data_IF_103843658971
#
_entry.id   IF_103843658971
#
_cell.length_a   1.000
_cell.length_b   1.000
_cell.length_c   1.000
_cell.angle_alpha   90.00
_cell.angle_beta   90.00
_cell.angle_gamma   90.00
#
_symmetry.space_group_name_H-M   'P 1'
#
loop_
_entity.id
_entity.type
_entity.pdbx_description
1 polymer ?
#
# COMPACT_ATOMS: atom_id res chain seq x y z
N UNK A 1 -5.33 17.72 -10.07
CA UNK A 1 -5.85 16.15 -10.89
C UNK A 1 -5.09 15.32 -9.74
N UNK A 2 -5.71 14.22 -9.40
CA UNK A 2 -4.85 13.33 -8.80
C UNK A 2 -4.98 12.07 -9.48
N UNK A 3 -3.95 11.59 -9.75
CA UNK A 3 -3.16 9.90 -10.54
C UNK A 3 -2.93 8.92 -9.28
N UNK A 4 -3.35 7.66 -9.06
CA UNK A 4 -2.61 6.91 -8.66
C UNK A 4 -2.03 5.15 -9.83
N UNK A 5 -1.38 4.88 -9.71
CA UNK A 5 -1.08 3.74 -10.14
C UNK A 5 -0.10 2.48 -9.07
N UNK A 6 0.19 1.73 -9.28
CA UNK A 6 0.68 0.08 -8.80
C UNK A 6 1.86 -0.04 -9.97
N UNK A 7 3.05 -0.06 -9.59
CA UNK A 7 3.93 -0.43 -9.88
C UNK A 7 4.71 -1.86 -10.10
N UNK A 8 4.08 -2.06 -8.61
CA UNK A 8 3.74 -3.96 -7.91
C UNK A 8 3.22 -3.86 -6.94
N UNK A 9 2.39 -4.89 -6.87
CA UNK A 9 2.06 -5.14 -5.25
C UNK A 9 1.56 -6.60 -4.67
N UNK A 10 2.73 -6.99 -3.99
CA UNK A 10 2.50 -8.18 -3.41
C UNK A 10 3.81 -8.85 -2.76
N UNK A 11 3.63 -10.02 -1.99
CA UNK A 11 4.90 -10.87 -1.08
C UNK A 11 6.39 -10.74 -1.81
N UNK A 12 6.70 -10.48 -3.04
CA UNK A 12 8.22 -10.15 -3.68
C UNK A 12 8.30 -8.77 -3.65
N UNK A 13 7.63 -7.55 -3.86
CA UNK A 13 7.69 -6.33 -3.70
C UNK A 13 6.61 -5.69 -3.82
N UNK A 14 6.76 -4.04 -3.27
CA UNK A 14 5.41 -3.12 -3.54
C UNK A 14 6.00 -1.95 -3.49
N UNK A 15 5.29 -1.36 -4.81
CA UNK A 15 5.55 0.26 -5.13
C UNK A 15 4.49 1.26 -5.71
N UNK A 16 4.04 1.79 -4.85
CA UNK A 16 2.99 2.50 -6.00
C UNK A 16 3.29 3.97 -5.86
N UNK A 17 2.93 4.51 -7.45
CA UNK A 17 2.51 6.12 -7.15
C UNK A 17 1.62 7.10 -7.17
N UNK A 18 1.56 8.09 -6.47
CA UNK A 18 0.48 8.53 -6.27
C UNK A 18 1.23 10.07 -6.78
N UNK A 19 0.13 10.59 -7.62
CA UNK A 19 0.75 12.26 -7.92
C UNK A 19 -0.57 13.16 -8.05
N UNK A 20 -0.39 14.69 -7.69
CA UNK A 20 -1.18 15.62 -7.44
C UNK A 20 -0.73 16.67 -8.05
N UNK A 21 -1.26 16.93 -9.27
CA UNK A 21 -0.74 18.66 -10.03
C UNK A 21 0.41 18.18 -10.44
N UNK A 22 0.97 16.73 -11.33
CA UNK A 22 2.07 16.88 -12.33
C UNK A 22 2.85 16.63 -11.09
N UNK A 23 2.82 16.47 -9.79
CA UNK A 23 4.01 16.39 -8.71
C UNK A 23 3.69 14.72 -7.96
N UNK A 24 4.63 13.90 -8.40
CA UNK A 24 4.14 12.61 -7.68
C UNK A 24 5.10 12.06 -6.68
N UNK A 25 4.54 11.19 -5.63
CA UNK A 25 5.00 10.31 -4.44
C UNK A 25 5.26 8.85 -4.68
N UNK A 26 6.31 8.52 -4.13
CA UNK A 26 6.39 6.90 -4.31
C UNK A 26 5.78 6.43 -2.81
N UNK A 27 5.12 5.60 -2.88
CA UNK A 27 4.60 4.98 -1.24
C UNK A 27 5.31 3.13 -1.63
N UNK A 28 6.15 2.99 -0.49
CA UNK A 28 7.12 2.18 -0.57
C UNK A 28 8.25 1.89 -2.37
N UNK A 29 9.18 1.39 -2.12
CA UNK A 29 10.20 1.05 -3.26
C UNK A 29 10.49 -0.51 -3.18
N UNK A 30 9.95 -1.36 -3.04
CA UNK A 30 10.49 -3.13 -2.35
C UNK A 30 10.49 -3.79 -4.03
N UNK A 31 10.78 -3.19 -5.24
CA UNK A 31 10.96 -3.51 -6.36
C UNK A 31 12.28 -3.09 -6.82
N UNK A 32 12.93 -3.77 -8.08
CA UNK A 32 14.33 -3.44 -8.50
C UNK A 32 14.40 -1.90 -8.86
N UNK A 33 14.94 -1.09 -8.41
CA UNK A 33 15.31 0.26 -9.98
C UNK A 33 14.72 0.61 -11.00
N UNK A 34 15.18 -0.77 -11.60
CA UNK A 34 14.80 -0.88 -13.25
C UNK A 34 13.65 -0.84 -12.97
N UNK A 35 12.72 -1.91 -12.32
CA UNK A 35 11.79 -1.50 -12.48
C UNK A 35 10.28 -1.06 -12.28
N UNK A 36 10.97 -0.05 -10.98
CA UNK A 36 10.44 1.67 -10.78
C UNK A 36 10.41 2.37 -11.88
N UNK A 37 11.43 2.60 -12.39
CA UNK A 37 11.87 3.33 -13.91
C UNK A 37 11.25 2.87 -15.22
N UNK A 38 11.21 1.59 -15.28
CA UNK A 38 10.66 1.17 -16.72
C UNK A 38 8.90 1.36 -16.30
N UNK A 39 8.81 1.19 -14.74
CA UNK A 39 6.87 1.72 -14.86
C UNK A 39 6.74 2.38 -15.00
N UNK A 40 7.97 3.39 -14.30
CA UNK A 40 7.36 5.35 -14.50
C UNK A 40 7.29 5.58 -16.18
N UNK A 41 8.24 5.10 -16.84
CA UNK A 41 8.55 5.43 -18.18
C UNK A 41 7.26 5.13 -18.77
N UNK A 42 6.96 3.99 -18.78
CA UNK A 42 5.19 3.54 -19.38
C UNK A 42 4.07 4.61 -19.21
N UNK A 43 4.20 5.09 -18.11
CA UNK A 43 3.14 6.27 -18.14
C UNK A 43 3.80 7.36 -18.88
N UNK A 44 4.98 7.71 -19.59
CA UNK A 44 5.63 8.79 -19.09
C UNK A 44 5.80 9.86 -18.23
N UNK A 45 6.25 8.97 -17.70
CA UNK A 45 6.86 9.74 -16.19
C UNK A 45 8.33 9.26 -15.99
N UNK A 46 9.02 10.24 -15.02
CA UNK A 46 10.89 10.43 -15.06
C UNK A 46 10.78 9.83 -13.36
N UNK A 47 11.30 9.77 -13.01
CA UNK A 47 11.81 9.66 -11.71
C UNK A 47 12.66 11.06 -11.10
N UNK A 48 13.07 11.38 -11.96
CA UNK A 48 13.77 12.65 -12.38
C UNK A 48 12.89 13.86 -11.56
N UNK A 49 12.08 13.95 -12.59
CA UNK A 49 11.46 15.17 -13.10
C UNK A 49 9.38 15.10 -11.94
N UNK A 50 9.33 13.57 -12.24
CA UNK A 50 8.04 13.59 -11.75
C UNK A 50 7.49 12.91 -10.24
N UNK A 51 8.72 12.29 -9.90
CA UNK A 51 8.95 12.13 -8.09
C UNK A 51 9.31 13.10 -7.10
N UNK A 52 8.71 13.55 -6.44
CA UNK A 52 9.08 14.38 -5.51
C UNK A 52 9.53 13.86 -4.12
N UNK A 53 9.27 12.98 -3.60
CA UNK A 53 9.52 12.06 -2.33
C UNK A 53 8.93 10.70 -2.07
N UNK A 54 9.63 9.93 -1.33
CA UNK A 54 9.09 8.77 -0.44
C UNK A 54 8.74 8.68 0.33
N UNK A 55 7.14 8.03 0.68
CA UNK A 55 7.01 7.80 1.92
C UNK A 55 6.95 5.68 2.32
N UNK A 56 7.23 5.70 3.25
CA UNK A 56 7.70 4.16 3.59
C UNK A 56 6.71 4.00 4.61
N UNK A 57 6.02 2.75 4.49
CA UNK A 57 5.13 1.94 5.50
C UNK A 57 5.54 1.30 6.48
N UNK A 58 7.02 0.25 6.36
CA UNK A 58 8.04 -0.22 7.15
C UNK A 58 9.05 -0.93 6.20
N UNK A 59 10.06 -1.37 6.98
CA UNK A 59 11.31 -1.78 6.49
C UNK A 59 11.66 -3.61 6.05
N UNK A 60 10.34 -4.01 5.94
CA UNK A 60 10.47 -5.22 5.13
C UNK A 60 11.03 -4.99 3.76
N UNK A 61 12.26 -6.14 3.38
CA UNK A 61 13.14 -6.31 2.05
C UNK A 61 11.99 -5.67 1.09
N UNK A 62 10.72 -6.27 0.85
CA UNK A 62 9.90 -6.00 -0.29
C UNK A 62 8.93 -5.00 0.01
N UNK A 63 9.22 -4.13 0.83
CA UNK A 63 8.75 -2.08 0.89
C UNK A 63 9.79 -1.64 0.35
N UNK A 64 11.00 -1.78 1.58
CA UNK A 64 12.48 -0.83 1.31
C UNK A 64 13.74 -1.21 0.52
N UNK A 65 13.51 -2.26 -0.26
CA UNK A 65 14.78 -2.78 -1.02
C UNK A 65 15.50 -1.77 -1.51
N UNK A 66 14.90 -0.97 -2.21
CA UNK A 66 15.57 -0.12 -3.06
C UNK A 66 15.37 1.63 -2.42
N UNK A 67 14.85 1.73 -1.56
CA UNK A 67 15.07 3.12 -1.37
C UNK A 67 16.22 4.15 -0.75
N UNK A 68 17.26 3.14 -0.45
CA UNK A 68 18.52 4.00 -0.22
C UNK A 68 18.96 4.72 -1.69
N UNK A 69 18.77 3.60 -2.83
CA UNK A 69 19.01 4.00 -3.97
C UNK A 69 18.41 4.75 -4.55
N UNK A 70 17.48 5.05 -4.88
CA UNK A 70 15.95 6.08 -5.22
C UNK A 70 16.62 7.28 -4.54
N UNK A 71 16.70 7.15 -3.13
CA UNK A 71 17.17 8.66 -2.10
C UNK A 71 18.33 9.64 -2.42
N UNK A 72 19.37 8.74 -2.57
CA UNK A 72 20.71 9.31 -2.54
C UNK A 72 20.85 9.63 -4.34
N UNK A 73 20.58 8.85 -5.18
CA UNK A 73 20.59 9.17 -6.66
C UNK A 73 19.66 9.98 -6.75
N UNK A 74 18.60 10.17 -6.63
CA UNK A 74 17.73 11.33 -7.37
C UNK A 74 17.34 12.57 -6.35
N UNK A 75 17.84 12.52 -5.14
CA UNK A 75 17.80 13.34 -4.24
C UNK A 75 16.39 13.74 -3.66
N UNK A 76 15.85 12.06 -3.20
CA UNK A 76 14.58 12.15 -2.62
C UNK A 76 14.80 12.06 -1.11
N UNK A 77 13.56 12.92 -0.63
CA UNK A 77 13.56 12.61 0.78
C UNK A 77 12.59 11.62 1.14
N UNK A 78 12.63 11.00 2.17
CA UNK A 78 12.15 9.75 2.60
C UNK A 78 11.70 9.89 4.03
N UNK A 79 10.41 9.99 4.23
CA UNK A 79 9.65 10.25 4.88
C UNK A 79 9.20 8.31 5.67
N UNK A 80 9.45 8.46 6.54
CA UNK A 80 9.07 6.68 7.52
C UNK A 80 9.23 7.55 9.18
N UNK A 81 8.53 6.41 10.04
CA UNK A 81 9.09 6.58 11.14
C UNK A 81 10.25 6.23 11.92
N UNK A 82 10.90 7.21 12.89
CA UNK A 82 12.02 7.11 13.49
C UNK A 82 12.20 5.40 13.77
N UNK A 83 11.99 4.33 14.02
CA UNK A 83 12.34 3.14 14.19
C UNK A 83 12.27 2.57 12.88
N UNK A 84 11.29 3.00 11.83
CA UNK A 84 11.73 2.27 10.53
C UNK A 84 12.90 2.98 9.71
N UNK A 85 13.31 3.95 10.15
CA UNK A 85 14.33 4.96 9.75
C UNK A 85 15.74 4.27 10.52
N UNK A 86 15.88 3.75 11.61
CA UNK A 86 16.67 3.12 12.64
C UNK A 86 16.58 1.53 11.74
N UNK A 87 15.66 0.90 12.01
CA UNK A 87 15.73 -0.61 10.94
C UNK A 87 15.91 -0.72 9.74
N UNK A 88 16.11 0.46 8.78
CA UNK A 88 16.20 0.14 7.49
C UNK A 88 17.80 0.26 7.78
N UNK A 89 19.09 0.41 8.62
CA UNK A 89 20.17 0.78 8.55
C UNK A 89 20.69 -0.38 8.81
N UNK A 90 19.96 -1.69 9.14
CA UNK A 90 20.33 -3.31 9.67
C UNK A 90 19.78 -3.86 8.18
N UNK A 91 19.69 -3.36 7.42
CA UNK A 91 18.78 -4.34 6.35
C UNK A 91 20.25 -4.74 5.33
N UNK A 92 20.19 -6.24 5.27
CA UNK A 92 21.37 -6.56 4.39
C UNK A 92 21.18 -6.04 3.18
N UNK A 93 22.62 -5.20 2.34
CA UNK A 93 21.94 -5.01 0.86
C UNK A 93 21.40 -3.77 0.59
N UNK A 94 20.74 -3.51 1.33
CA UNK A 94 20.25 -1.89 1.25
C UNK A 94 21.41 -0.56 1.43
N UNK A 95 21.30 0.68 0.21
CA UNK A 95 22.03 1.72 0.55
C UNK A 95 21.53 2.62 1.78
N UNK A 96 22.15 2.63 2.37
CA UNK A 96 21.99 3.94 3.64
C UNK A 96 21.59 5.10 3.04
N UNK A 97 20.65 5.43 3.35
CA UNK A 97 20.05 6.67 3.04
C UNK A 97 20.94 7.75 3.84
N UNK A 98 21.36 8.86 3.04
CA UNK A 98 22.15 9.90 3.62
C UNK A 98 20.84 10.84 5.16
N UNK A 99 22.13 11.30 5.48
CA UNK A 99 21.34 11.92 7.15
C UNK A 99 20.15 13.08 6.22
N UNK A 100 20.69 13.74 5.46
CA UNK A 100 19.56 15.25 5.12
C UNK A 100 18.58 14.62 3.74
N UNK A 101 18.34 13.07 3.59
CA UNK A 101 17.13 12.66 2.94
C UNK A 101 15.95 12.03 4.12
N UNK A 102 16.52 11.91 5.21
CA UNK A 102 15.50 11.24 6.03
C UNK A 102 14.62 11.76 6.86
N UNK A 103 13.17 11.92 7.20
CA UNK A 103 12.27 12.72 7.43
C UNK A 103 11.53 12.06 8.51
N UNK A 104 11.79 12.25 9.51
CA UNK A 104 10.93 11.42 10.51
C UNK A 104 9.25 11.75 10.83
N UNK A 105 7.90 11.08 10.77
CA UNK A 105 7.10 11.24 10.87
C UNK A 105 6.25 10.61 12.14
N UNK A 106 5.56 10.59 12.62
CA UNK A 106 4.61 9.84 13.80
C UNK A 106 3.30 9.41 13.37
N UNK A 107 3.05 8.75 14.19
CA UNK A 107 1.47 8.21 13.51
C UNK A 107 0.82 9.27 14.09
N UNK A 108 -0.54 9.53 13.62
CA UNK A 108 -1.43 10.58 13.64
C UNK A 108 -1.02 12.22 13.35
N UNK A 109 0.26 12.74 13.39
CA UNK A 109 0.30 13.38 13.00
C UNK A 109 0.67 13.99 11.63
N UNK A 110 -0.41 15.11 11.03
CA UNK A 110 -0.50 15.24 9.66
C UNK A 110 0.87 15.87 9.12
N UNK A 111 1.14 16.05 7.92
CA UNK A 111 1.70 17.35 7.35
C UNK A 111 1.80 17.24 6.27
N UNK A 112 2.22 18.11 5.17
CA UNK A 112 2.01 18.53 4.16
C UNK A 112 3.01 18.17 3.20
N UNK A 113 2.83 17.39 2.08
CA UNK A 113 3.53 17.04 1.14
C UNK A 113 2.75 17.50 -0.38
N UNK A 114 3.18 17.46 -1.27
CA UNK A 114 3.01 18.24 -2.70
C UNK A 114 1.49 18.87 -3.33
N UNK A 115 0.96 19.72 -2.10
CA UNK A 115 0.20 20.14 -1.96
C UNK A 115 -1.47 19.19 -1.16
N UNK A 116 -0.66 18.33 -0.59
CA UNK A 116 -2.03 17.30 0.18
C UNK A 116 -1.30 17.11 1.62
N UNK A 117 -2.03 16.84 2.38
CA UNK A 117 -2.27 16.38 3.85
C UNK A 117 -2.07 14.99 3.77
N UNK A 118 -0.84 14.49 4.39
CA UNK A 118 -0.55 13.26 4.62
C UNK A 118 -0.21 12.55 5.73
N UNK A 119 -1.52 12.26 6.36
CA UNK A 119 -1.18 11.50 7.99
C UNK A 119 -1.32 10.00 7.95
N UNK A 120 0.35 9.61 8.43
CA UNK A 120 0.66 8.07 8.97
C UNK A 120 -0.44 7.90 10.34
N UNK A 121 -0.65 6.50 10.15
CA UNK A 121 -1.31 5.99 10.90
C UNK A 121 -1.07 4.53 11.54
N UNK A 122 -1.23 4.09 12.64
CA UNK A 122 -0.13 2.75 13.19
C UNK A 122 -1.55 1.49 12.83
N UNK A 123 -0.44 0.55 12.02
CA UNK A 123 -1.07 -0.31 11.68
C UNK A 123 0.10 -1.72 12.14
N UNK A 124 -0.68 -2.91 13.21
CA UNK A 124 -0.22 -3.93 13.53
C UNK A 124 0.99 -4.89 12.32
N UNK A 125 2.24 -4.95 12.74
CA UNK A 125 2.71 -6.15 11.67
C UNK A 125 3.78 -6.32 11.98
N UNK A 126 4.96 -7.37 11.84
CA UNK A 126 5.80 -7.64 12.50
C UNK A 126 6.79 -7.21 11.93
N UNK A 127 6.85 -6.15 11.99
CA UNK A 127 8.20 -5.16 11.53
C UNK A 127 8.87 -4.71 12.82
N UNK A 128 9.73 -3.58 12.15
CA UNK A 128 10.36 -2.64 13.52
C UNK A 128 9.25 -1.23 13.99
N UNK A 129 8.12 -0.65 13.25
CA UNK A 129 7.38 -0.16 13.00
C UNK A 129 6.34 -0.66 11.85
N UNK A 130 4.59 0.03 11.66
CA UNK A 130 4.68 -0.26 10.13
C UNK A 130 3.33 1.04 10.46
N UNK A 131 3.58 1.91 9.28
CA UNK A 131 2.09 2.85 9.08
C UNK A 131 1.59 2.99 7.97
N UNK A 132 -0.04 3.09 8.17
CA UNK A 132 -0.58 3.13 6.48
C UNK A 132 -0.64 5.04 6.72
N UNK A 133 -1.53 5.22 5.56
CA UNK A 133 -1.21 6.43 5.05
C UNK A 133 -3.02 6.60 4.36
N UNK A 134 -3.39 7.95 5.45
CA UNK A 134 -4.14 8.92 5.19
C UNK A 134 -4.24 10.06 4.02
N UNK A 135 -4.15 10.21 2.80
CA UNK A 135 -3.54 11.06 2.20
C UNK A 135 -5.18 12.24 1.92
N UNK A 136 -5.18 13.49 1.98
CA UNK A 136 -6.48 14.61 1.85
C UNK A 136 -5.91 15.40 1.25
N UNK A 137 -6.92 15.97 0.51
CA UNK A 137 -6.73 17.71 -0.16
C UNK A 137 -8.02 18.60 0.56
N UNK A 138 -8.07 19.68 0.46
CA UNK A 138 -8.88 20.71 1.02
C UNK A 138 -10.44 20.41 0.38
N UNK A 139 -9.84 20.25 -1.10
CA UNK A 139 -11.32 20.31 -2.12
C UNK A 139 -11.98 19.02 -1.76
N UNK A 140 -11.94 17.86 -0.33
CA UNK A 140 -12.44 17.10 -0.23
C UNK A 140 -12.05 15.37 -0.84
N UNK A 141 -10.81 15.48 -1.69
CA UNK A 141 -10.22 13.83 -1.83
C UNK A 141 -10.13 13.59 -0.95
N UNK A 142 -10.30 11.99 -0.69
CA UNK A 142 -9.43 11.10 0.44
C UNK A 142 -8.80 9.71 -0.12
N UNK A 143 -7.96 9.54 0.24
CA UNK A 143 -7.36 8.23 -0.33
C UNK A 143 -6.59 7.41 1.52
N UNK A 144 -6.57 6.15 1.01
CA UNK A 144 -6.01 5.24 2.15
C UNK A 144 -5.26 4.33 1.74
N UNK A 145 -4.12 4.42 1.83
CA UNK A 145 -3.30 2.65 1.70
C UNK A 145 -2.71 2.08 3.62
N UNK A 146 -3.13 0.87 3.43
CA UNK A 146 -3.02 -0.39 4.56
C UNK A 146 -2.77 -1.21 4.10
N UNK A 147 -1.58 -1.69 4.59
CA UNK A 147 -0.79 -2.91 3.77
C UNK A 147 -0.30 -3.68 4.72
N UNK A 148 -0.16 -4.75 5.15
CA UNK A 148 0.70 -5.63 5.80
C UNK A 148 -0.15 -5.29 7.28
N UNK A 149 -1.28 -6.07 7.32
CA UNK A 149 -2.32 -5.71 8.47
C UNK A 149 -1.88 -7.07 9.09
N UNK A 150 -1.82 -7.26 10.21
CA UNK A 150 -1.96 -8.49 11.35
C UNK A 150 -3.17 -8.45 12.06
N UNK A 151 -3.97 -7.51 12.29
CA UNK A 151 -5.22 -7.50 12.64
C UNK A 151 -5.91 -5.94 12.44
N UNK A 152 -7.17 -6.03 12.34
CA UNK A 152 -7.74 -4.37 12.01
C UNK A 152 -7.99 -3.96 13.71
N UNK A 153 -7.73 -2.55 13.91
CA UNK A 153 -8.15 -2.01 14.95
C UNK A 153 -9.43 -0.82 14.92
N UNK A 154 -9.10 -0.32 15.67
CA UNK A 154 -10.05 1.06 15.43
C UNK A 154 -9.29 2.23 14.71
N UNK A 155 -8.11 2.60 14.79
CA UNK A 155 -7.31 3.40 14.02
C UNK A 155 -7.18 3.26 12.71
N UNK A 156 -7.42 1.98 12.21
CA UNK A 156 -7.27 1.45 10.70
C UNK A 156 -8.85 1.67 10.37
N UNK A 157 -9.98 1.11 11.21
CA UNK A 157 -11.32 1.73 10.67
C UNK A 157 -11.47 3.05 10.46
N UNK A 158 -10.98 3.72 11.20
CA UNK A 158 -11.55 5.09 11.09
C UNK A 158 -10.80 5.92 9.67
N UNK A 159 -9.67 5.62 9.33
CA UNK A 159 -8.81 6.04 8.59
C UNK A 159 -9.11 5.54 6.94
N UNK A 160 -9.56 4.38 6.83
CA UNK A 160 -10.05 3.83 5.76
C UNK A 160 -11.71 3.78 5.58
N UNK A 161 -12.33 4.36 6.16
CA UNK A 161 -13.80 4.62 6.41
C UNK A 161 -14.10 6.22 5.90
N UNK A 162 -12.71 6.93 5.62
CA UNK A 162 -12.58 8.56 4.84
C UNK A 162 -12.44 8.13 4.20
N UNK A 163 -11.93 7.41 3.61
CA UNK A 163 -11.46 7.15 1.80
C UNK A 163 -12.45 7.20 0.68
N UNK A 164 -12.29 7.83 0.05
CA UNK A 164 -12.71 7.73 -1.49
C UNK A 164 -12.15 6.49 -2.17
N UNK A 165 -10.77 6.48 -1.89
CA UNK A 165 -9.77 5.36 -2.98
C UNK A 165 -9.14 5.23 -1.79
N UNK A 166 -9.54 3.35 -1.19
CA UNK A 166 -9.67 2.40 -0.40
C UNK A 166 -8.03 1.51 -1.14
N UNK A 167 -6.76 1.81 -0.95
CA UNK A 167 -5.87 0.77 -0.68
C UNK A 167 -5.62 -0.28 0.03
N UNK A 168 -5.80 -2.03 0.34
CA UNK A 168 -6.45 -2.35 0.99
C UNK A 168 -5.76 -3.51 0.80
N UNK A 169 -5.00 -4.42 1.82
CA UNK A 169 -4.33 -5.44 2.06
C UNK A 169 -5.99 -6.33 1.90
N UNK A 170 -5.14 -7.58 1.12
CA UNK A 170 -6.41 -9.08 0.51
C UNK A 170 -4.66 -10.14 0.36
N UNK A 171 -4.39 -10.38 1.48
CA UNK A 171 -3.19 -11.49 1.06
C UNK A 171 -3.48 -12.73 1.14
N UNK A 172 -4.10 -13.32 1.25
CA UNK A 172 -4.21 -14.96 1.58
C UNK A 172 -5.67 -15.56 1.33
N UNK A 173 -6.07 -16.03 1.03
CA UNK A 173 -7.12 -17.57 0.85
C UNK A 173 -7.10 -18.66 1.83
N UNK A 174 -8.14 -18.40 2.98
CA UNK A 174 -7.50 -19.30 3.67
C UNK A 174 -7.55 -20.74 3.52
N UNK A 175 -8.33 -21.58 2.63
CA UNK A 175 -8.07 -22.37 2.33
C UNK A 175 -6.83 -22.96 1.61
N UNK A 176 -6.23 -22.08 0.55
CA UNK A 176 -5.10 -21.82 0.23
C UNK A 176 -3.88 -22.15 0.83
N UNK A 177 -3.88 -21.11 1.89
CA UNK A 177 -3.19 -21.09 2.71
C UNK A 177 -3.00 -22.76 3.54
N UNK A 178 -4.29 -23.07 4.03
CA UNK A 178 -4.36 -24.37 4.92
C UNK A 178 -3.89 -25.32 4.21
N UNK A 179 -4.18 -25.64 2.89
CA UNK A 179 -3.74 -26.72 2.15
C UNK A 179 -2.35 -26.34 1.37
N UNK A 180 -1.59 -25.38 1.24
CA UNK A 180 -0.30 -24.64 0.57
C UNK A 180 0.80 -25.46 0.90
N UNK A 181 1.52 -25.33 0.52
CA UNK A 181 3.07 -25.75 0.53
C UNK A 181 4.24 -25.42 1.80
N UNK A 182 3.27 -24.38 1.98
CA UNK A 182 4.27 -23.42 3.31
C UNK A 182 4.43 -24.66 4.81
N UNK A 183 5.16 -23.99 5.28
CA UNK A 183 5.70 -25.21 6.70
C UNK A 183 4.55 -24.64 7.47
N UNK A 184 4.28 -25.44 8.63
CA UNK A 184 3.24 -24.92 9.47
C UNK A 184 3.39 -23.63 10.32
N UNK A 185 4.87 -23.38 10.79
CA UNK A 185 5.33 -22.12 11.31
C UNK A 185 5.11 -20.88 10.68
N UNK A 186 5.27 -21.03 9.12
CA UNK A 186 5.43 -19.43 8.39
C UNK A 186 3.74 -19.75 8.07
N UNK A 187 2.72 -20.65 8.12
CA UNK A 187 1.52 -20.18 7.92
C UNK A 187 0.78 -19.95 9.79
N UNK A 188 1.39 -19.94 10.60
CA UNK A 188 1.38 -19.24 11.53
C UNK A 188 1.15 -18.43 11.36
N UNK A 189 2.49 -17.60 11.02
CA UNK A 189 3.10 -16.35 11.20
C UNK A 189 2.43 -15.50 10.36
N UNK A 190 2.13 -15.76 8.92
CA UNK A 190 1.21 -14.98 7.89
C UNK A 190 -0.76 -14.94 8.58
N UNK A 191 -1.41 -15.94 9.32
CA UNK A 191 -2.35 -15.84 9.95
C UNK A 191 -2.48 -15.51 11.07
N UNK A 192 -1.63 -15.03 11.43
CA UNK A 192 -0.96 -14.94 13.52
C UNK A 192 -1.68 -12.79 13.39
N UNK A 193 -1.89 -12.68 14.69
CA UNK A 193 -2.31 -11.07 15.05
C UNK A 193 -1.01 -9.95 14.25
N UNK A 194 0.63 -10.26 14.06
CA UNK A 194 0.89 -9.30 13.06
C UNK A 194 1.63 -10.10 12.04
N UNK A 195 0.41 -10.57 11.48
CA UNK A 195 0.99 -11.45 9.63
C UNK A 195 -0.14 -10.54 8.86
N UNK A 196 -0.97 -10.92 8.26
CA UNK A 196 -1.56 -10.41 7.21
C UNK A 196 -3.19 -11.06 6.96
N UNK A 197 -4.47 -9.80 6.30
CA UNK A 197 -5.57 -10.26 6.71
C UNK A 197 -5.64 -11.28 4.94
N UNK A 198 -6.45 -11.89 5.45
CA UNK A 198 -7.27 -12.93 4.82
C UNK A 198 -8.40 -12.25 4.06
N UNK A 199 -8.44 -12.74 2.41
CA UNK A 199 -9.43 -12.49 1.58
C UNK A 199 -10.94 -12.35 2.54
N UNK A 200 -11.25 -13.08 2.94
CA UNK A 200 -12.27 -12.89 3.98
C UNK A 200 -12.81 -12.04 5.41
N UNK A 201 -11.49 -11.70 5.57
CA UNK A 201 -10.83 -10.61 6.90
C UNK A 201 -11.56 -9.17 6.18
N UNK A 202 -10.52 -9.25 5.18
CA UNK A 202 -10.50 -7.88 4.52
C UNK A 202 -12.11 -7.30 3.74
N UNK A 203 -12.89 -8.68 2.98
CA UNK A 203 -14.32 -8.16 2.14
C UNK A 203 -14.46 -8.04 3.88
N UNK A 204 -15.17 -8.59 4.84
CA UNK A 204 -15.64 -8.30 5.59
C UNK A 204 -15.40 -6.80 6.33
N UNK A 205 -14.27 -6.80 6.50
CA UNK A 205 -13.60 -5.38 6.69
C UNK A 205 -14.38 -4.08 5.81
N UNK A 206 -14.34 -4.37 4.65
CA UNK A 206 -14.98 -3.26 3.35
C UNK A 206 -16.47 -3.39 3.73
N UNK A 207 -17.14 -4.60 3.92
CA UNK A 207 -18.57 -4.09 4.29
C UNK A 207 -19.07 -3.66 5.17
N UNK A 208 -18.17 -3.36 6.32
CA UNK A 208 -18.58 -2.77 7.13
C UNK A 208 -18.35 -1.56 7.71
N UNK A 209 -17.09 -0.58 6.82
CA UNK A 209 -16.68 0.68 6.47
C UNK A 209 -17.48 1.64 5.34
N UNK A 210 -17.74 0.23 4.14
CA UNK A 210 -18.40 0.66 2.91
C UNK A 210 -18.89 1.70 3.41
N UNK A 211 -18.58 3.01 2.13
CA UNK A 211 -20.24 4.00 2.15
C UNK A 211 -20.22 4.36 0.56
N UNK A 212 -21.21 4.72 0.26
CA UNK A 212 -21.67 5.51 -1.45
C UNK A 212 -20.53 6.38 -1.69
N UNK A 213 -19.71 6.98 -0.89
CA UNK A 213 -18.60 7.98 -1.35
C UNK A 213 -17.28 7.07 -1.81
N UNK A 214 -17.09 5.57 -1.77
CA UNK A 214 -15.99 5.01 -1.49
C UNK A 214 -16.24 4.37 -3.18
N UNK A 215 -15.05 4.79 -4.09
CA UNK A 215 -15.50 4.60 -5.50
C UNK A 215 -14.60 3.29 -5.88
N UNK A 216 -13.58 3.37 -5.41
CA UNK A 216 -12.40 2.54 -5.58
C UNK A 216 -11.44 1.90 -4.09
N UNK A 217 -11.55 0.26 -4.64
CA UNK A 217 -10.98 -0.05 -3.67
C UNK A 217 -10.03 -1.18 -4.56
N UNK A 218 -8.25 -0.59 -3.96
CA UNK A 218 -7.65 -1.64 -4.76
C UNK A 218 -6.89 -2.46 -3.55
N UNK A 219 -7.53 -3.76 -4.13
CA UNK A 219 -6.61 -5.00 -3.40
C UNK A 219 -5.20 -4.75 -3.64
N UNK A 220 -4.64 -4.77 -2.67
CA UNK A 220 -2.57 -4.91 -2.28
C UNK A 220 -2.47 -6.33 -2.38
N UNK A 221 -1.35 -6.72 -1.67
CA UNK A 221 0.09 -7.54 -1.22
C UNK A 221 -0.84 -8.45 -1.30
N UNK A 222 -1.00 -9.30 -2.76
CA UNK A 222 -1.86 -10.51 -2.90
C UNK A 222 -0.70 -11.33 -2.77
N UNK A 223 -0.21 -12.70 -1.87
CA UNK A 223 0.46 -14.24 -1.75
C UNK A 223 0.58 -14.49 -3.11
N UNK A 224 1.56 -14.86 -3.73
CA UNK A 224 2.16 -15.75 -4.93
C UNK A 224 1.24 -16.91 -4.40
N UNK A 225 1.69 -17.82 -3.57
CA UNK A 225 1.43 -19.07 -3.55
C UNK A 225 -0.06 -19.35 -2.98
N UNK A 226 -0.70 -18.70 -2.32
CA UNK A 226 -1.68 -19.02 -0.99
C UNK A 226 -3.03 -17.64 -1.86
N UNK A 227 -3.11 -17.13 -2.69
CA UNK A 227 -3.70 -16.27 -3.95
C UNK A 227 -3.76 -16.12 -5.07
N UNK A 228 -4.71 -15.84 -5.99
CA UNK A 228 -4.83 -15.71 -6.86
C UNK A 228 -6.30 -14.66 -7.35
N UNK A 229 -5.46 -13.26 -8.04
CA UNK A 229 -6.72 -12.05 -8.07
C UNK A 229 -7.59 -12.55 -8.56
N UNK A 230 -8.44 -13.74 -9.52
CA UNK A 230 -9.56 -13.73 -9.88
C UNK A 230 -10.67 -14.57 -8.64
N UNK A 231 -9.82 -15.45 -7.80
CA UNK A 231 -10.30 -15.66 -6.68
C UNK A 231 -10.84 -14.27 -5.31
N UNK A 232 -9.66 -13.44 -5.48
CA UNK A 232 -9.95 -12.39 -4.38
C UNK A 232 -11.40 -11.41 -5.00
N UNK A 233 -10.85 -11.53 -6.61
CA UNK A 233 -12.30 -10.55 -7.33
C UNK A 233 -13.09 -11.34 -6.71
N UNK A 234 -13.11 -12.65 -7.01
CA UNK A 234 -15.10 -13.28 -6.53
C UNK A 234 -15.66 -12.93 -5.45
N UNK A 235 -14.75 -13.37 -4.43
CA UNK A 235 -14.88 -13.28 -2.87
C UNK A 235 -15.37 -12.22 -3.13
N UNK A 236 -14.85 -11.06 -3.27
CA UNK A 236 -15.56 -9.64 -2.72
C UNK A 236 -16.40 -9.61 -3.87
N UNK A 237 -16.92 -9.95 -5.04
CA UNK A 237 -18.04 -9.93 -5.66
C UNK A 237 -18.95 -10.21 -4.90
N UNK A 238 -18.83 -11.86 -4.33
CA UNK A 238 -20.54 -12.16 -4.01
C UNK A 238 -20.49 -11.81 -2.46
N UNK A 239 -19.68 -11.27 -1.86
CA UNK A 239 -19.92 -10.40 -0.55
C UNK A 239 -20.57 -9.41 -0.31
N UNK A 240 -20.06 -8.63 -1.42
CA UNK A 240 -20.21 -7.34 -1.26
C UNK A 240 -21.71 -7.21 -1.94
N UNK A 241 -22.19 -8.27 -3.24
CA UNK A 241 -23.90 -8.71 -3.58
C UNK A 241 -24.43 -9.03 -2.32
N UNK A 242 -24.19 -9.33 -1.47
CA UNK A 242 -25.15 -10.44 -0.33
C UNK A 242 -25.40 -8.93 0.18
N UNK A 243 -24.71 -7.85 0.40
CA UNK A 243 -24.77 -6.62 1.50
C UNK A 243 -25.72 -5.60 0.58
N UNK A 244 -25.91 -5.78 -0.65
CA UNK A 244 -26.48 -5.31 -1.61
C UNK A 244 -25.41 -4.22 -2.36
N UNK A 245 -24.50 -4.28 -2.08
CA UNK A 245 -23.38 -3.64 -2.84
C UNK A 245 -22.79 -4.00 -4.25
N UNK A 246 -22.90 -3.69 -5.33
CA UNK A 246 -22.66 -4.32 -6.26
C UNK A 246 -21.41 -3.57 -6.83
N UNK A 247 -20.02 -4.30 -7.01
CA UNK A 247 -18.62 -4.10 -7.84
C UNK A 247 -19.19 -3.58 -9.34
N UNK A 248 -18.57 -2.59 -9.71
CA UNK A 248 -18.17 -1.97 -11.53
C UNK A 248 -19.45 -1.05 -10.91
N UNK A 249 -20.42 -0.67 -10.45
CA UNK A 249 -21.71 0.16 -10.24
C UNK A 249 -21.13 0.76 -9.15
N UNK A 250 -21.39 0.41 -7.81
CA UNK A 250 -21.49 1.40 -6.47
C UNK A 250 -20.28 1.67 -6.40
N UNK A 251 -19.01 0.73 -6.68
CA UNK A 251 -17.45 0.52 -5.60
C UNK A 251 -17.06 -0.04 -7.15
N UNK A 252 -16.06 0.27 -7.25
CA UNK A 252 -14.65 -0.52 -8.36
C UNK A 252 -13.67 -1.15 -7.49
N UNK A 253 -13.72 -2.68 -7.34
CA UNK A 253 -12.78 -3.58 -6.48
C UNK A 253 -11.29 -4.06 -7.42
N UNK A 254 -10.50 -3.78 -7.71
CA UNK A 254 -9.64 -4.13 -8.64
C UNK A 254 -8.01 -4.82 -7.61
N UNK A 255 -7.74 -6.03 -7.81
CA UNK A 255 -6.95 -6.46 -7.15
C UNK A 255 -5.48 -6.11 -8.00
N UNK A 256 -4.42 -5.40 -7.32
CA UNK A 256 -3.33 -5.09 -7.74
C UNK A 256 -2.46 -6.50 -8.40
N UNK A 257 -1.38 -6.21 -9.49
CA UNK A 257 -0.78 -6.90 -9.54
C UNK A 257 0.97 -7.03 -9.21
N UNK A 258 1.19 -7.96 -8.73
CA UNK A 258 2.48 -8.19 -8.02
C UNK A 258 3.45 -7.95 -8.86
N UNK A 259 3.86 -8.29 -10.63
CA UNK A 259 4.85 -8.00 -11.15
C UNK A 259 4.50 -7.01 -12.29
N UNK A 260 3.68 -6.39 -12.91
CA UNK A 260 2.81 -5.97 -13.65
C UNK A 260 2.43 -4.22 -13.13
N UNK A 261 2.50 -3.29 -13.82
CA UNK A 261 2.19 -1.94 -13.50
C UNK A 261 0.77 -2.21 -13.33
N UNK A 262 0.19 -1.41 -12.98
CA UNK A 262 -1.41 -1.54 -13.19
C UNK A 262 -1.73 0.31 -14.43
N UNK A 263 -2.78 -0.08 -15.01
CA UNK A 263 -3.01 1.41 -15.44
C UNK A 263 -2.87 2.73 -14.66
N UNK A 264 -2.87 3.91 -15.07
CA UNK A 264 -2.60 4.99 -14.37
C UNK A 264 -4.23 5.30 -14.36
N UNK A 265 -4.63 5.35 -13.10
CA UNK A 265 -6.04 5.77 -12.22
C UNK A 265 -6.40 7.15 -12.29
N UNK A 266 -7.07 7.97 -12.97
CA UNK A 266 -7.48 9.03 -12.35
C UNK A 266 -8.17 8.95 -10.90
N UNK A 267 -8.01 9.80 -10.23
CA UNK A 267 -8.76 9.51 -8.85
C UNK A 267 -10.34 10.92 -8.80
N UNK A 268 -11.36 10.70 -8.70
CA UNK A 268 -11.82 11.56 -8.49
C UNK A 268 -12.55 11.89 -6.93
N UNK A 269 -13.25 12.96 -6.96
CA UNK A 269 -13.66 13.46 -5.24
C UNK A 269 -14.91 12.82 -5.38
#
# INVERSE_FOLDING_TARGET
>A
MIRFMSLASGSTGNCYYLEHDGQGLLIDAGIALYDIKTGLEQAALSLEHDVQAILLTHNHADHARTVGKLANRYDLPVYATHPVQCGLDYMRGMERIKHDRRYAIEPEVPFELIGLVVTPFSVPHDSADNVGYHISSEDGFSFTLATDIGHLTPTIEYYASLAHHLVLESNYDPEMLRIGKYPPFLKKRISGPLGHLSNDESVEFLCRIWKPTMRNVFLCHLSKENNHPELVRKTFDIRLFSEGIRVGKDVYVTPLQRNHCSPMYLLET
#
